data_IF_703438208712
#
_entry.id   IF_703438208712
#
_cell.length_a   1.000
_cell.length_b   1.000
_cell.length_c   1.000
_cell.angle_alpha   90.00
_cell.angle_beta   90.00
_cell.angle_gamma   90.00
#
_symmetry.space_group_name_H-M   'P 1'
#
loop_
_entity.id
_entity.type
_entity.pdbx_description
1 polymer ?
#
# COMPACT_ATOMS: atom_id res chain seq x y z
N UNK A 1 63.88 -56.32 -41.56
CA UNK A 1 63.91 -55.70 -40.22
C UNK A 1 64.06 -54.12 -40.46
N UNK A 2 62.71 -53.52 -39.51
CA UNK A 2 62.74 -51.81 -39.85
C UNK A 2 63.00 -51.57 -38.31
N UNK A 3 63.84 -50.88 -38.24
CA UNK A 3 64.59 -50.30 -36.84
C UNK A 3 63.30 -49.50 -36.17
N UNK A 4 62.45 -49.59 -35.63
CA UNK A 4 62.12 -48.76 -34.93
C UNK A 4 62.74 -47.26 -34.12
N UNK A 5 62.54 -46.51 -34.86
CA UNK A 5 63.13 -45.38 -34.08
C UNK A 5 62.36 -44.57 -32.91
N UNK A 6 62.70 -44.68 -31.74
CA UNK A 6 62.33 -44.26 -30.69
C UNK A 6 62.18 -42.55 -30.67
N UNK A 7 60.58 -41.76 -30.58
CA UNK A 7 61.13 -40.40 -29.88
C UNK A 7 61.43 -40.46 -29.23
N UNK A 8 62.64 -39.34 -29.42
CA UNK A 8 63.21 -38.25 -28.43
C UNK A 8 62.67 -37.52 -27.63
N UNK A 9 62.67 -37.25 -26.44
CA UNK A 9 61.90 -36.08 -25.57
C UNK A 9 62.02 -35.27 -26.15
N UNK A 10 61.42 -34.15 -26.46
CA UNK A 10 61.63 -33.07 -26.11
C UNK A 10 62.09 -32.09 -25.32
N UNK A 11 63.13 -31.22 -24.96
CA UNK A 11 63.23 -30.59 -23.45
C UNK A 11 63.09 -29.49 -23.73
N UNK A 12 62.18 -29.22 -22.93
CA UNK A 12 61.86 -27.75 -23.05
C UNK A 12 63.03 -27.05 -22.34
N UNK A 13 63.35 -25.84 -23.18
CA UNK A 13 64.27 -24.81 -23.12
C UNK A 13 63.86 -23.99 -21.35
N UNK A 14 65.19 -23.33 -20.83
CA UNK A 14 64.68 -22.35 -19.72
C UNK A 14 63.94 -21.10 -20.23
N UNK A 15 63.87 -20.88 -22.04
CA UNK A 15 63.33 -19.76 -22.80
C UNK A 15 61.87 -19.86 -22.92
N UNK A 16 61.41 -21.31 -23.23
CA UNK A 16 60.28 -21.23 -23.30
C UNK A 16 59.00 -21.05 -22.22
N UNK A 17 59.85 -21.64 -20.57
CA UNK A 17 59.47 -21.51 -19.85
C UNK A 17 59.49 -19.81 -19.32
N UNK A 18 59.92 -19.10 -19.83
CA UNK A 18 59.95 -17.69 -19.64
C UNK A 18 59.16 -17.20 -20.16
N UNK A 19 58.40 -17.67 -21.78
CA UNK A 19 57.87 -17.34 -22.34
C UNK A 19 56.36 -17.57 -21.94
N UNK A 20 55.96 -18.93 -20.75
CA UNK A 20 54.76 -19.23 -20.73
C UNK A 20 54.64 -18.54 -19.43
N UNK A 21 55.14 -17.86 -18.45
CA UNK A 21 55.04 -17.37 -17.64
C UNK A 21 54.56 -15.54 -18.17
N UNK A 22 55.49 -15.25 -18.91
CA UNK A 22 54.99 -14.02 -19.77
C UNK A 22 53.50 -13.85 -20.52
N UNK A 23 53.40 -15.29 -20.75
CA UNK A 23 51.66 -15.13 -21.03
C UNK A 23 50.99 -15.38 -20.27
N UNK A 24 50.77 -16.15 -18.95
CA UNK A 24 50.30 -16.46 -17.83
C UNK A 24 50.00 -15.00 -16.86
N UNK A 25 50.73 -13.89 -17.00
CA UNK A 25 51.39 -12.73 -16.19
C UNK A 25 50.59 -11.67 -16.83
N UNK A 26 50.32 -11.96 -18.71
CA UNK A 26 49.55 -11.15 -19.55
C UNK A 26 47.88 -11.26 -19.19
N UNK A 27 47.71 -12.85 -18.99
CA UNK A 27 46.30 -13.15 -19.09
C UNK A 27 45.97 -12.56 -17.49
N UNK A 28 46.46 -12.72 -16.61
CA UNK A 28 46.26 -12.44 -15.06
C UNK A 28 46.07 -10.65 -15.14
N UNK A 29 47.00 -9.96 -15.89
CA UNK A 29 46.70 -8.80 -16.26
C UNK A 29 45.28 -8.67 -16.72
N UNK A 30 44.89 -8.81 -17.61
CA UNK A 30 43.47 -8.93 -18.46
C UNK A 30 42.82 -9.16 -17.37
N UNK A 31 42.52 -10.23 -16.77
CA UNK A 31 41.31 -10.84 -16.12
C UNK A 31 41.45 -9.30 -14.79
N UNK A 32 42.41 -9.06 -14.18
CA UNK A 32 42.69 -7.97 -13.12
C UNK A 32 41.86 -6.99 -13.59
N UNK A 33 42.16 -6.24 -15.15
CA UNK A 33 41.25 -4.84 -15.53
C UNK A 33 39.91 -5.11 -15.69
N UNK A 34 39.63 -6.84 -16.46
CA UNK A 34 38.08 -6.50 -16.36
C UNK A 34 37.42 -6.72 -15.02
N UNK A 35 37.95 -7.36 -13.87
CA UNK A 35 37.47 -7.20 -12.48
C UNK A 35 37.29 -5.55 -12.09
N UNK A 36 38.50 -4.52 -12.29
CA UNK A 36 38.35 -3.58 -11.80
C UNK A 36 37.23 -2.58 -12.78
N UNK A 37 37.17 -3.28 -13.58
CA UNK A 37 35.83 -2.58 -14.76
C UNK A 37 34.47 -2.59 -13.85
N UNK A 38 34.49 -4.28 -13.87
CA UNK A 38 33.51 -4.87 -13.41
C UNK A 38 33.08 -4.06 -11.54
N UNK A 39 33.91 -3.90 -10.77
CA UNK A 39 33.77 -2.99 -9.74
C UNK A 39 33.33 -1.58 -9.81
N UNK A 40 33.74 -0.99 -10.83
CA UNK A 40 33.54 0.46 -11.26
C UNK A 40 32.15 0.46 -11.35
N UNK A 41 31.30 -0.58 -12.26
CA UNK A 41 30.17 -0.70 -12.88
C UNK A 41 29.13 -1.15 -11.52
N UNK A 42 29.71 -1.74 -10.85
CA UNK A 42 28.87 -1.90 -9.64
C UNK A 42 28.62 -0.76 -8.44
N UNK A 43 29.55 -0.12 -8.35
CA UNK A 43 29.78 0.85 -7.65
C UNK A 43 28.92 2.04 -7.90
N UNK A 44 28.74 2.31 -9.46
CA UNK A 44 27.68 3.51 -9.98
C UNK A 44 26.57 2.81 -10.20
N UNK A 45 26.31 1.28 -9.96
CA UNK A 45 24.76 0.74 -9.47
C UNK A 45 24.72 0.87 -7.85
N UNK A 46 25.53 1.01 -7.26
CA UNK A 46 25.12 1.34 -5.97
C UNK A 46 24.26 2.59 -5.83
N UNK A 47 25.17 3.60 -6.41
CA UNK A 47 24.93 4.60 -5.99
C UNK A 47 24.22 4.90 -6.67
N UNK A 48 23.00 4.58 -8.26
CA UNK A 48 21.84 5.15 -8.91
C UNK A 48 21.16 4.38 -7.68
N UNK A 49 21.05 3.48 -6.61
CA UNK A 49 20.23 2.72 -6.19
C UNK A 49 19.85 3.68 -4.95
N UNK A 50 20.82 4.26 -4.69
CA UNK A 50 21.11 4.87 -3.16
C UNK A 50 20.43 6.00 -3.51
N UNK A 51 20.26 6.61 -4.66
CA UNK A 51 19.36 8.09 -4.87
C UNK A 51 18.16 7.98 -5.07
N UNK A 52 18.06 6.71 -5.57
CA UNK A 52 15.93 6.42 -5.24
C UNK A 52 15.94 6.12 -4.00
N UNK A 53 16.83 5.02 -3.12
CA UNK A 53 15.95 5.00 -2.11
C UNK A 53 15.54 6.49 -1.01
N UNK A 54 16.61 6.93 -1.38
CA UNK A 54 16.42 8.56 -0.62
C UNK A 54 15.65 9.42 -1.18
N UNK A 55 14.99 9.13 -2.76
CA UNK A 55 14.04 9.49 -3.14
C UNK A 55 12.49 8.97 -3.19
N UNK A 56 13.19 7.86 -2.37
CA UNK A 56 11.45 6.93 -1.84
C UNK A 56 11.32 7.67 0.01
N UNK A 57 12.39 7.82 0.38
CA UNK A 57 12.43 7.90 1.52
C UNK A 57 11.45 8.94 1.84
N UNK A 58 12.07 10.33 1.02
CA UNK A 58 11.44 11.40 1.20
C UNK A 58 9.46 11.42 0.51
N UNK A 59 9.17 10.63 -0.41
CA UNK A 59 8.36 10.41 -0.72
C UNK A 59 7.24 10.06 0.39
N UNK A 60 7.62 9.35 1.30
CA UNK A 60 6.84 8.13 2.52
C UNK A 60 7.03 9.48 3.44
N UNK A 61 7.94 10.39 3.74
CA UNK A 61 7.46 11.58 5.09
C UNK A 61 6.93 12.29 4.32
N UNK A 62 6.48 12.71 3.31
CA UNK A 62 5.23 13.45 2.67
C UNK A 62 4.27 12.77 2.58
N UNK A 63 3.82 11.52 2.69
CA UNK A 63 2.67 10.75 2.99
C UNK A 63 2.47 10.62 3.98
N UNK A 64 3.29 10.36 5.18
CA UNK A 64 3.48 10.55 6.38
C UNK A 64 2.63 11.72 7.00
N UNK A 65 3.16 12.49 6.61
CA UNK A 65 2.57 13.89 7.25
C UNK A 65 1.26 14.27 6.81
N UNK A 66 1.25 14.09 5.54
CA UNK A 66 -0.48 13.82 5.08
C UNK A 66 -1.61 13.04 5.72
N UNK A 67 -1.14 11.79 6.30
CA UNK A 67 -1.45 10.77 7.16
C UNK A 67 -2.39 11.58 8.51
N UNK A 68 -1.37 12.07 8.77
CA UNK A 68 -1.13 12.46 10.17
C UNK A 68 -2.15 13.91 10.35
N UNK A 69 -2.16 14.99 9.00
CA UNK A 69 -2.74 15.99 8.97
C UNK A 69 -4.36 15.17 8.72
N UNK A 70 -4.50 14.40 7.88
CA UNK A 70 -5.94 13.63 7.91
C UNK A 70 -6.45 13.19 9.06
N UNK A 71 -6.11 12.54 10.06
CA UNK A 71 -6.15 12.11 11.60
C UNK A 71 -6.52 13.04 12.28
N UNK A 72 -5.85 13.84 12.23
CA UNK A 72 -5.84 15.58 13.09
C UNK A 72 -7.05 16.14 12.52
N UNK A 73 -7.58 16.26 10.86
CA UNK A 73 -8.88 16.72 10.97
C UNK A 73 -10.05 15.77 11.26
N UNK A 74 -9.86 14.50 10.87
CA UNK A 74 -11.23 13.20 11.78
C UNK A 74 -10.93 13.67 12.89
N UNK A 75 -10.15 14.18 13.81
CA UNK A 75 -9.93 14.06 15.11
C UNK A 75 -10.66 15.64 15.88
N UNK A 76 -10.47 16.43 14.91
CA UNK A 76 -11.07 17.66 14.82
C UNK A 76 -12.66 18.13 14.88
N UNK A 77 -12.69 16.93 13.77
CA UNK A 77 -14.43 17.01 13.01
C UNK A 77 -14.52 15.46 13.53
N UNK A 78 -14.98 15.24 14.56
CA UNK A 78 -15.59 13.72 14.67
C UNK A 78 -17.16 14.15 14.83
N UNK A 79 -17.48 13.90 13.27
CA UNK A 79 -18.77 14.02 13.05
C UNK A 79 -20.04 14.83 14.39
N UNK A 80 -19.45 16.02 14.56
CA UNK A 80 -20.11 17.00 15.38
C UNK A 80 -21.38 17.01 15.02
N UNK A 81 -22.30 15.73 14.53
CA UNK A 81 -23.72 16.21 14.56
C UNK A 81 -23.77 16.56 16.00
N UNK A 82 -24.30 17.62 16.65
CA UNK A 82 -24.99 17.36 18.16
C UNK A 82 -25.91 16.30 17.96
N UNK A 83 -26.41 15.64 19.06
CA UNK A 83 -27.43 14.41 18.80
C UNK A 83 -28.88 15.79 18.35
N UNK A 84 -28.70 15.57 17.25
CA UNK A 84 -30.34 16.37 16.48
C UNK A 84 -31.32 15.43 17.32
N UNK A 85 -32.26 16.06 18.09
CA UNK A 85 -33.65 15.68 18.45
C UNK A 85 -34.59 14.74 16.81
N UNK A 86 -35.03 13.60 17.06
CA UNK A 86 -35.58 12.83 15.97
C UNK A 86 -36.87 13.58 15.68
N UNK A 87 -37.33 13.35 14.49
CA UNK A 87 -38.60 14.47 14.26
C UNK A 87 -39.83 13.82 15.11
N UNK A 88 -40.81 14.30 15.89
CA UNK A 88 -41.59 14.31 16.19
C UNK A 88 -43.06 14.42 15.53
N UNK A 89 -43.69 13.06 15.78
CA UNK A 89 -45.37 12.90 15.07
C UNK A 89 -46.43 12.58 16.46
N UNK A 90 -47.72 13.03 16.01
CA UNK A 90 -48.78 11.94 16.58
C UNK A 90 -49.22 10.84 15.55
N UNK A 91 -49.44 10.13 16.39
CA UNK A 91 -50.45 9.33 16.32
C UNK A 91 -51.27 8.27 17.08
N UNK A 92 -52.76 8.25 16.47
CA UNK A 92 -53.80 7.72 17.55
C UNK A 92 -54.07 8.37 19.04
N UNK A 93 -53.22 9.84 18.92
CA UNK A 93 -53.57 10.59 19.97
C UNK A 93 -52.82 9.86 21.26
N UNK A 94 -51.44 9.55 20.50
CA UNK A 94 -50.45 9.45 21.39
C UNK A 94 -49.06 10.25 20.69
N UNK A 95 -48.32 10.47 21.08
CA UNK A 95 -47.27 11.28 20.66
C UNK A 95 -45.85 10.58 20.58
N UNK A 96 -45.10 10.45 19.34
CA UNK A 96 -43.59 9.83 19.17
C UNK A 96 -42.38 10.37 18.79
N UNK A 97 -41.21 10.19 18.99
CA UNK A 97 -40.18 11.07 18.46
C UNK A 97 -39.02 9.86 18.16
N UNK A 98 -38.61 10.37 16.76
CA UNK A 98 -37.56 9.75 16.22
C UNK A 98 -36.52 9.35 17.27
N UNK A 99 -36.16 8.05 17.59
CA UNK A 99 -34.09 8.16 18.52
C UNK A 99 -33.57 9.21 17.85
N UNK A 100 -32.53 9.42 19.04
CA UNK A 100 -31.20 10.31 18.93
C UNK A 100 -30.28 9.28 17.58
N UNK A 101 -30.72 7.95 17.95
CA UNK A 101 -29.45 7.17 17.04
C UNK A 101 -30.76 6.92 15.60
N UNK A 102 -31.74 7.19 15.61
CA UNK A 102 -32.34 6.51 14.12
C UNK A 102 -31.86 7.36 13.10
N UNK A 103 -31.56 6.71 12.19
CA UNK A 103 -31.11 7.36 10.59
C UNK A 103 -32.00 8.48 10.54
N UNK A 104 -31.36 9.38 9.72
CA UNK A 104 -31.99 10.69 9.23
C UNK A 104 -32.80 9.50 7.97
N UNK A 105 -32.14 9.01 6.84
CA UNK A 105 -33.42 8.21 6.04
C UNK A 105 -33.57 6.91 6.17
N UNK A 106 -34.69 6.42 6.74
CA UNK A 106 -35.16 5.08 6.74
C UNK A 106 -35.78 4.10 5.34
N UNK A 107 -36.01 3.19 5.36
CA UNK A 107 -36.35 2.59 3.99
C UNK A 107 -37.58 2.01 4.71
N UNK A 108 -38.64 2.48 3.54
CA UNK A 108 -40.04 1.78 4.23
C UNK A 108 -40.43 1.30 2.83
N UNK A 109 -40.46 0.11 3.01
CA UNK A 109 -41.21 -0.54 1.63
C UNK A 109 -39.85 -0.70 0.70
N UNK A 110 -38.52 -0.97 0.99
CA UNK A 110 -37.99 -0.32 -0.06
C UNK A 110 -37.40 0.86 -0.67
N UNK A 111 -38.56 1.76 -0.20
CA UNK A 111 -38.38 3.06 -0.97
C UNK A 111 -37.29 4.12 0.69
N UNK A 112 -36.50 4.70 0.08
CA UNK A 112 -35.61 5.62 1.08
C UNK A 112 -36.58 6.90 1.43
N UNK A 113 -37.04 7.36 2.50
CA UNK A 113 -37.80 8.35 3.40
C UNK A 113 -37.09 9.00 4.22
N UNK A 114 -37.32 10.14 4.43
CA UNK A 114 -36.92 11.28 5.31
C UNK A 114 -37.89 10.88 6.56
N UNK A 115 -37.23 11.27 7.91
CA UNK A 115 -38.06 11.32 9.33
C UNK A 115 -39.31 12.41 8.90
N UNK A 116 -38.74 13.28 8.39
CA UNK A 116 -40.16 14.65 8.50
C UNK A 116 -41.24 13.96 7.30
N UNK A 117 -40.83 13.15 6.02
CA UNK A 117 -41.85 12.63 5.10
C UNK A 117 -42.83 11.56 5.82
N UNK A 118 -42.26 10.55 6.57
CA UNK A 118 -42.55 9.62 7.48
C UNK A 118 -43.81 10.25 8.59
N UNK A 119 -43.57 11.34 9.06
CA UNK A 119 -44.21 11.86 10.32
C UNK A 119 -44.93 12.86 9.48
N UNK A 120 -44.66 12.97 8.04
CA UNK A 120 -46.30 13.33 7.47
C UNK A 120 -47.21 12.19 6.94
N UNK A 121 -47.06 11.39 7.38
CA UNK A 121 -47.85 10.37 6.13
C UNK A 121 -48.28 8.78 6.94
N UNK A 122 -50.07 8.51 7.19
CA UNK A 122 -50.55 7.96 8.24
C UNK A 122 -49.93 6.77 7.89
N UNK A 123 -49.70 5.98 7.06
CA UNK A 123 -49.74 4.64 6.90
C UNK A 123 -48.13 4.59 7.08
N UNK A 124 -47.08 5.65 7.21
CA UNK A 124 -46.00 5.04 7.31
C UNK A 124 -45.67 5.37 8.56
N UNK A 125 -46.03 6.33 9.64
CA UNK A 125 -46.43 6.05 10.81
C UNK A 125 -46.86 4.82 11.51
N UNK A 126 -48.42 4.41 11.26
CA UNK A 126 -48.61 3.24 10.88
C UNK A 126 -47.98 2.43 11.36
N UNK A 127 -47.12 1.65 9.78
CA UNK A 127 -45.82 1.09 10.42
C UNK A 127 -44.71 1.19 11.21
N UNK A 128 -44.71 1.92 11.49
CA UNK A 128 -43.60 1.96 12.24
C UNK A 128 -43.57 2.07 13.95
N UNK A 129 -45.40 2.36 14.03
CA UNK A 129 -45.68 2.04 15.29
C UNK A 129 -46.68 0.62 15.83
N UNK A 130 -47.39 0.18 14.82
CA UNK A 130 -47.66 -0.87 14.42
C UNK A 130 -46.45 -2.03 14.36
N UNK A 131 -45.35 -1.71 14.26
CA UNK A 131 -44.28 -2.10 13.78
C UNK A 131 -43.35 -2.76 15.20
N UNK A 132 -43.98 -1.99 16.03
CA UNK A 132 -43.07 -1.72 16.99
C UNK A 132 -41.79 -1.15 16.46
N UNK A 133 -41.25 -0.60 16.07
CA UNK A 133 -39.91 0.15 15.73
C UNK A 133 -39.20 0.47 16.59
N UNK A 134 -37.94 -0.22 16.61
CA UNK A 134 -36.62 0.42 17.52
C UNK A 134 -36.75 2.45 17.55
N UNK A 135 -36.83 2.32 15.77
CA UNK A 135 -36.72 3.69 15.56
C UNK A 135 -37.29 5.30 16.40
N UNK A 136 -38.19 4.92 16.79
CA UNK A 136 -39.49 6.02 17.52
C UNK A 136 -39.16 5.74 18.73
N UNK A 137 -39.63 6.51 19.93
CA UNK A 137 -40.10 6.27 21.23
C UNK A 137 -41.35 7.11 21.15
N UNK A 138 -42.12 6.51 22.51
CA UNK A 138 -43.19 7.42 23.17
C UNK A 138 -43.01 8.18 23.58
N UNK A 139 -43.46 9.17 23.91
CA UNK A 139 -42.70 10.77 24.11
C UNK A 139 -44.26 11.60 25.08
#
# INVERSE_FOLDING_TARGET
MAKQQKPTPSAETPADGLIGNKEDLTSIKNDIEAREANVTARENAIAERENEVSTRENDLEAREANVTARENAIAQNPKSEKPKPGEKFDFGGRNYQFTEDAPLIIRIDGVPRTQKEIAAIEDLKLQLVAGNSSLIQKI
#
